data_IF_397139460773
#
_entry.id   IF_397139460773
#
_cell.length_a   1.000
_cell.length_b   1.000
_cell.length_c   1.000
_cell.angle_alpha   90.00
_cell.angle_beta   90.00
_cell.angle_gamma   90.00
#
_symmetry.space_group_name_H-M   'P 1'
#
loop_
_entity.id
_entity.type
_entity.pdbx_description
1 polymer ?
#
# COMPACT_ATOMS: atom_id res chain seq x y z
N UNK A 1 -16.47 -5.65 22.57
CA UNK A 1 -15.29 -4.52 22.66
C UNK A 1 -14.43 -5.19 22.70
N UNK A 2 -13.43 -5.04 21.37
CA UNK A 2 -12.36 -5.57 21.26
C UNK A 2 -11.22 -4.35 21.70
N UNK A 3 -10.73 -4.47 23.29
CA UNK A 3 -9.77 -3.26 23.66
C UNK A 3 -8.00 -3.74 23.57
N UNK A 4 -8.12 -4.62 22.80
CA UNK A 4 -6.29 -4.63 22.26
C UNK A 4 -5.78 -5.36 20.78
N UNK A 5 -6.41 -4.44 19.90
CA UNK A 5 -5.53 -4.32 18.80
C UNK A 5 -4.43 -3.85 18.74
N UNK A 6 -3.25 -4.97 19.36
CA UNK A 6 -1.86 -4.26 18.50
C UNK A 6 -1.31 -4.12 16.86
N UNK A 7 -1.07 -3.18 16.33
CA UNK A 7 -0.44 -2.92 14.77
C UNK A 7 0.54 -3.87 14.61
N UNK A 8 0.72 -4.64 13.69
CA UNK A 8 1.73 -5.14 13.38
C UNK A 8 2.68 -3.95 12.79
N UNK A 9 4.26 -4.76 12.70
CA UNK A 9 5.17 -3.77 12.20
C UNK A 9 5.07 -3.25 10.97
N UNK A 10 4.43 -4.17 10.12
CA UNK A 10 3.78 -3.65 8.88
C UNK A 10 2.58 -2.81 8.85
N UNK A 11 1.99 -2.65 9.65
CA UNK A 11 0.44 -1.68 9.26
C UNK A 11 1.37 -0.32 10.35
N UNK A 12 2.31 -0.62 11.38
CA UNK A 12 3.02 1.26 11.34
C UNK A 12 3.89 1.54 10.39
N UNK A 13 4.24 0.89 10.09
CA UNK A 13 4.96 0.92 8.45
C UNK A 13 4.26 1.73 7.62
N UNK A 14 3.16 0.86 6.81
CA UNK A 14 2.18 1.58 6.25
C UNK A 14 1.23 3.04 6.63
N UNK A 15 1.12 3.02 8.38
CA UNK A 15 0.71 4.16 8.57
C UNK A 15 1.38 5.41 8.56
N UNK A 16 2.65 5.52 8.72
CA UNK A 16 4.51 6.15 8.84
C UNK A 16 4.26 6.54 7.31
N UNK A 17 3.89 5.80 6.25
CA UNK A 17 4.38 6.14 5.17
C UNK A 17 3.00 7.00 4.72
N UNK A 18 1.64 6.51 5.00
CA UNK A 18 0.54 7.11 4.53
C UNK A 18 0.75 8.74 5.32
N UNK A 19 0.90 8.48 6.37
CA UNK A 19 0.95 10.19 7.28
C UNK A 19 2.35 10.85 6.14
N UNK A 20 3.43 10.33 5.83
CA UNK A 20 4.55 10.78 5.29
C UNK A 20 4.14 11.40 4.00
N UNK A 21 3.45 10.64 3.37
CA UNK A 21 2.63 11.05 2.04
C UNK A 21 1.95 11.83 2.04
N UNK A 22 1.09 12.24 3.31
CA UNK A 22 -0.16 13.30 3.53
C UNK A 22 -1.54 12.64 3.11
N UNK A 23 -1.67 11.35 3.59
CA UNK A 23 -2.46 10.96 2.88
C UNK A 23 -3.52 10.35 4.16
N UNK A 24 -4.79 11.05 4.38
CA UNK A 24 -5.46 11.56 6.18
C UNK A 24 -6.26 10.96 5.59
N UNK A 25 -7.10 10.21 4.68
CA UNK A 25 -8.59 10.32 4.28
C UNK A 25 -8.89 8.96 3.45
N UNK A 26 -9.52 8.37 3.60
CA UNK A 26 -9.72 6.91 2.80
C UNK A 26 -10.08 6.85 0.99
N UNK A 27 -10.86 9.07 0.95
CA UNK A 27 -11.38 9.03 -0.55
C UNK A 27 -10.04 9.81 -0.92
N UNK A 28 -9.03 9.86 -0.57
CA UNK A 28 -7.59 9.78 -1.23
C UNK A 28 -7.13 8.64 -1.78
N UNK A 29 -7.44 7.54 -1.52
CA UNK A 29 -7.11 6.15 -1.75
C UNK A 29 -7.22 5.60 -2.96
N UNK A 30 -7.49 6.58 -4.23
CA UNK A 30 -7.29 6.93 -5.63
C UNK A 30 -5.93 6.59 -6.22
N UNK A 31 -5.92 5.73 -7.38
CA UNK A 31 -4.62 5.28 -8.07
C UNK A 31 -4.16 6.55 -8.15
N UNK A 32 -4.69 7.67 -8.85
CA UNK A 32 -4.09 8.95 -9.51
C UNK A 32 -3.36 9.75 -7.81
N UNK A 33 -4.03 9.79 -6.67
CA UNK A 33 -3.13 9.90 -5.79
C UNK A 33 -2.22 9.92 -5.09
N UNK A 34 -2.11 8.04 -4.90
CA UNK A 34 -1.47 7.60 -4.49
C UNK A 34 -0.05 7.00 -5.37
N UNK A 35 -0.40 7.18 -6.47
CA UNK A 35 0.76 6.94 -7.57
C UNK A 35 1.70 8.31 -7.50
N UNK A 36 0.99 9.50 -7.33
CA UNK A 36 1.88 10.68 -7.15
C UNK A 36 2.73 10.94 -6.31
N UNK A 37 2.12 10.19 -4.84
CA UNK A 37 2.33 10.59 -3.64
C UNK A 37 3.29 9.57 -3.60
N UNK A 38 3.39 8.59 -3.52
CA UNK A 38 4.37 7.52 -3.43
C UNK A 38 5.47 7.47 -4.64
N UNK A 39 5.67 8.14 -5.42
CA UNK A 39 6.46 8.18 -6.49
C UNK A 39 6.34 6.68 -7.30
N UNK A 40 5.25 6.45 -7.68
CA UNK A 40 4.85 5.45 -8.74
C UNK A 40 4.25 5.20 -10.03
N UNK A 41 4.64 4.77 -10.80
CA UNK A 41 4.46 4.92 -12.61
C UNK A 41 2.95 4.06 -12.41
N UNK A 42 2.43 4.35 -13.08
CA UNK A 42 1.14 3.75 -13.55
C UNK A 42 1.36 3.56 -14.63
N UNK A 43 0.62 2.61 -15.46
CA UNK A 43 0.88 2.83 -17.03
C UNK A 43 -0.62 1.75 -17.26
N UNK A 44 -1.30 1.97 -18.00
CA UNK A 44 -2.54 1.36 -17.77
C UNK A 44 -2.57 0.13 -19.53
N UNK A 45 -2.48 -0.67 -19.51
CA UNK A 45 -1.78 -1.20 -20.66
C UNK A 45 -2.73 -2.83 -20.84
N UNK A 46 -2.73 -3.52 -21.90
CA UNK A 46 -3.48 -4.83 -22.42
C UNK A 46 -2.69 -5.68 -21.92
N UNK A 47 -2.49 -5.55 -20.69
CA UNK A 47 -1.34 -6.82 -19.32
C UNK A 47 -2.08 -7.00 -18.42
N UNK A 48 -1.80 -8.54 -17.84
CA UNK A 48 -2.19 -8.63 -16.65
C UNK A 48 -1.43 -7.95 -15.35
N UNK A 49 -2.02 -6.99 -14.87
CA UNK A 49 -1.68 -6.16 -13.77
C UNK A 49 -0.82 -6.78 -12.73
N UNK A 50 0.40 -5.97 -12.65
CA UNK A 50 1.62 -5.83 -11.82
C UNK A 50 2.33 -4.89 -11.35
N UNK A 51 2.89 -4.70 -10.34
CA UNK A 51 3.96 -3.86 -10.17
C UNK A 51 5.58 -4.58 -10.44
N UNK A 52 6.10 -3.69 -10.54
CA UNK A 52 7.81 -4.16 -10.87
C UNK A 52 8.66 -3.18 -10.55
N UNK A 53 9.59 -3.26 -9.68
CA UNK A 53 10.73 -2.06 -9.37
C UNK A 53 11.51 -1.90 -10.43
N UNK A 54 11.55 -0.96 -11.59
CA UNK A 54 13.12 -1.63 -12.33
C UNK A 54 14.12 -0.96 -12.25
N UNK A 55 14.29 -0.17 -11.41
CA UNK A 55 15.84 0.35 -10.44
C UNK A 55 15.50 0.51 -9.23
N UNK A 56 16.53 0.06 -8.13
CA UNK A 56 16.08 0.79 -6.76
C UNK A 56 15.77 1.76 -6.72
N UNK A 57 14.22 2.25 -5.50
CA UNK A 57 13.61 3.44 -5.71
C UNK A 57 12.91 3.66 -6.57
N UNK A 58 12.60 3.49 -7.98
CA UNK A 58 11.62 3.42 -9.41
C UNK A 58 10.54 2.20 -9.55
N UNK A 59 9.41 2.61 -8.99
CA UNK A 59 7.93 1.55 -9.08
C UNK A 59 7.40 1.81 -10.09
N UNK A 60 7.07 1.09 -10.41
CA UNK A 60 6.38 1.15 -12.07
C UNK A 60 5.21 -0.12 -11.96
N UNK A 61 4.02 0.51 -12.02
CA UNK A 61 2.93 -0.44 -12.19
C UNK A 61 1.81 -0.58 -13.37
N UNK A 62 1.80 -1.95 -14.13
CA UNK A 62 1.10 -2.06 -15.02
C UNK A 62 -0.29 -2.23 -14.68
N UNK A 63 -1.39 -1.66 -14.79
CA UNK A 63 -2.78 -2.09 -14.95
C UNK A 63 -3.64 -2.43 -15.63
N UNK A 64 -4.32 -3.44 -16.22
CA UNK A 64 -4.95 -4.09 -16.89
C UNK A 64 -5.81 -2.95 -17.63
N UNK A 65 -5.71 -2.25 -18.47
CA UNK A 65 -6.34 -1.60 -19.52
C UNK A 65 -8.25 -1.94 -19.82
N UNK A 66 -8.40 -4.03 -20.03
CA UNK A 66 -9.51 -4.10 -20.48
C UNK A 66 -10.24 -4.48 -19.22
N UNK A 67 -9.78 -4.13 -17.72
CA UNK A 67 -10.80 -4.45 -16.71
C UNK A 67 -11.62 -2.86 -16.61
N UNK A 68 -12.31 -2.88 -15.75
CA UNK A 68 -13.68 -2.08 -14.93
C UNK A 68 -12.53 -1.01 -14.24
N UNK A 69 -13.09 0.26 -13.87
CA UNK A 69 -12.22 0.80 -13.70
C UNK A 69 -12.07 0.29 -11.88
N UNK A 70 -13.02 -0.11 -11.29
CA UNK A 70 -13.45 -0.31 -9.83
C UNK A 70 -12.19 -1.75 -9.83
N UNK A 71 -12.21 -2.80 -10.56
CA UNK A 71 -11.07 -3.57 -10.61
C UNK A 71 -10.07 -3.57 -10.46
N UNK A 72 -9.55 -2.25 -11.66
CA UNK A 72 -7.86 -1.46 -11.67
C UNK A 72 -7.81 -1.26 -10.54
N UNK A 73 -8.80 -0.37 -9.81
CA UNK A 73 -8.35 -0.12 -8.34
C UNK A 73 -7.82 -0.80 -7.65
N UNK A 74 -8.72 -2.14 -7.52
CA UNK A 74 -8.45 -2.95 -6.37
C UNK A 74 -7.21 -3.58 -7.08
N UNK A 75 -6.80 -4.13 -8.21
CA UNK A 75 -5.43 -4.30 -8.54
C UNK A 75 -4.51 -3.82 -8.11
N UNK A 76 -4.79 -2.42 -8.41
CA UNK A 76 -3.89 -1.29 -7.85
C UNK A 76 -3.07 -1.74 -6.47
N UNK A 77 -4.42 -1.22 -5.36
CA UNK A 77 -4.05 -1.50 -4.15
C UNK A 77 -3.25 -3.11 -3.67
N UNK A 78 -4.10 -4.52 -4.45
CA UNK A 78 -3.19 -5.05 -4.18
C UNK A 78 -1.83 -5.33 -4.72
N UNK A 79 -1.13 -4.36 -5.47
CA UNK A 79 0.08 -4.77 -6.09
C UNK A 79 0.94 -3.63 -5.28
N UNK A 80 0.46 -2.71 -5.07
CA UNK A 80 0.75 -1.78 -4.18
C UNK A 80 1.12 -2.00 -2.90
N UNK A 81 -0.13 -3.30 -1.70
CA UNK A 81 0.34 -3.92 -0.94
C UNK A 81 1.63 -4.82 -1.18
N UNK A 82 1.95 -5.44 -2.01
CA UNK A 82 3.08 -6.32 -1.66
C UNK A 82 4.26 -5.39 -2.29
N UNK A 83 4.05 -4.15 -2.68
CA UNK A 83 5.31 -3.84 -3.07
C UNK A 83 5.81 -3.28 -1.66
N UNK A 84 4.66 -2.74 -0.84
CA UNK A 84 4.50 -2.46 0.77
C UNK A 84 5.22 -3.20 1.40
N UNK A 85 4.89 -4.60 1.09
CA UNK A 85 5.28 -5.64 2.50
C UNK A 85 6.61 -6.15 2.06
N UNK A 86 7.54 -5.71 0.39
CA UNK A 86 8.84 -5.93 0.08
C UNK A 86 9.73 -5.16 0.73
N UNK A 87 8.99 -3.58 0.59
CA UNK A 87 9.74 -2.44 1.43
C UNK A 87 9.73 -2.30 2.44
N UNK A 88 8.62 -2.95 3.29
CA UNK A 88 8.77 -3.40 4.93
C UNK A 88 9.77 -4.36 5.28
N UNK A 89 9.65 -5.65 4.71
CA UNK A 89 10.67 -6.65 5.03
C UNK A 89 11.78 -6.10 4.85
N UNK A 90 11.97 -5.64 3.90
CA UNK A 90 13.75 -4.58 3.13
C UNK A 90 13.58 -3.66 4.96
N UNK A 91 13.31 -3.30 5.31
CA UNK A 91 13.22 -1.79 6.38
C UNK A 91 13.70 -2.62 7.52
N UNK A 92 12.36 -3.72 7.84
CA UNK A 92 12.53 -4.65 8.92
C UNK A 92 14.17 -5.53 9.01
N UNK A 93 13.88 -5.78 8.20
CA UNK A 93 15.10 -6.49 8.34
C UNK A 93 16.71 -5.77 8.04
N UNK A 94 16.61 -4.42 7.71
CA UNK A 94 17.73 -3.28 8.83
C UNK A 94 17.27 -2.91 9.54
N UNK A 95 15.95 -3.20 10.29
CA UNK A 95 16.09 -1.76 11.46
C UNK A 95 15.32 -2.71 12.71
N UNK A 96 15.42 -3.42 13.55
CA UNK A 96 14.67 -3.82 14.66
C UNK A 96 13.96 -2.26 15.46
N UNK A 97 12.47 -1.77 14.81
CA UNK A 97 11.59 -1.06 15.64
C UNK A 97 10.57 -1.88 16.66
N UNK A 98 10.98 -0.73 17.83
CA UNK A 98 10.18 -0.85 18.62
C UNK A 98 8.47 -0.74 18.44
N UNK A 99 7.53 -1.63 18.65
CA UNK A 99 5.58 -1.98 18.43
C UNK A 99 5.67 -0.58 18.93
N UNK A 100 4.54 0.24 18.29
CA UNK A 100 3.96 1.37 18.92
C UNK A 100 2.27 1.17 18.75
N UNK A 101 1.71 1.52 20.59
CA UNK A 101 -0.29 1.36 20.21
C UNK A 101 -0.31 2.45 19.76
N UNK A 102 -1.32 2.21 18.84
CA UNK A 102 -2.46 3.22 17.80
C UNK A 102 -3.98 2.87 17.51
N UNK A 103 -5.17 3.65 17.70
CA UNK A 103 -6.01 2.60 17.46
C UNK A 103 -6.80 4.25 16.43
N UNK A 104 -6.56 3.71 15.45
CA UNK A 104 -7.14 4.58 14.02
C UNK A 104 -8.25 3.43 13.19
N UNK A 105 -9.61 3.19 13.57
CA UNK A 105 -10.25 1.77 12.88
C UNK A 105 -11.08 2.96 11.47
N UNK A 106 -10.64 2.52 10.75
CA UNK A 106 -11.73 2.21 9.45
C UNK A 106 -11.17 2.42 7.69
N UNK A 107 -9.88 3.21 7.67
CA UNK A 107 -9.01 3.32 6.33
C UNK A 107 -8.15 2.01 6.49
N UNK A 108 -7.25 1.60 7.87
CA UNK A 108 -6.86 0.33 7.57
C UNK A 108 -7.13 -0.72 6.95
N UNK A 109 -8.65 -1.17 7.75
CA UNK A 109 -9.28 -2.29 7.81
C UNK A 109 -9.49 -3.11 6.05
N UNK A 110 -9.60 -2.25 5.50
CA UNK A 110 -9.42 -2.90 4.26
C UNK A 110 -8.38 -2.92 3.22
N UNK A 111 -7.15 -2.40 3.62
CA UNK A 111 -5.86 -2.89 3.40
C UNK A 111 -5.36 -3.98 4.04
N UNK A 112 -5.46 -4.24 5.24
CA UNK A 112 -5.24 -4.90 6.20
C UNK A 112 -5.72 -6.37 5.68
N UNK A 113 -6.62 -6.58 4.87
CA UNK A 113 -7.55 -7.71 4.16
C UNK A 113 -6.70 -8.56 2.94
N UNK A 114 -6.15 -7.64 2.58
CA UNK A 114 -4.99 -8.02 1.27
C UNK A 114 -3.55 -8.17 2.19
N UNK A 115 -3.36 -7.45 3.30
CA UNK A 115 -1.88 -8.23 3.85
C UNK A 115 -1.23 -9.43 4.76
N UNK A 116 -2.94 -10.00 4.97
CA UNK A 116 -3.42 -11.41 5.73
C UNK A 116 -3.49 -12.35 4.88
N UNK A 117 -3.30 -12.19 3.24
CA UNK A 117 -3.03 -13.50 1.99
C UNK A 117 -1.81 -13.65 2.00
#
# INVERSE_FOLDING_TARGET
MFEHYYMTLLEEFVEQLYCQAGILKPEQLTVEELSQRLDVWVHFEDVTSRALESIPGMYSMFLDSRLPAEQQQLDFLHELCHLLRHAGNQVIMHKSLPRSKKSKQNTLCYMLQCLSQ
#
